data_IF_655108298858
#
_entry.id   IF_655108298858
#
_cell.length_a   1.000
_cell.length_b   1.000
_cell.length_c   1.000
_cell.angle_alpha   90.00
_cell.angle_beta   90.00
_cell.angle_gamma   90.00
#
_symmetry.space_group_name_H-M   'P 1'
#
loop_
_entity.id
_entity.type
_entity.pdbx_description
1 polymer ?
#
# COMPACT_ATOMS: atom_id res chain seq x y z
N UNK A 1 -7.38 1.65 -11.39
CA UNK A 1 -7.53 0.66 -10.21
C UNK A 1 -8.97 1.59 -9.71
N UNK A 2 -9.80 0.98 -8.90
CA UNK A 2 -10.74 1.70 -8.16
C UNK A 2 -10.98 0.80 -7.11
N UNK A 3 -10.48 0.99 -5.78
CA UNK A 3 -10.98 0.46 -4.56
C UNK A 3 -12.55 0.92 -4.50
N UNK A 4 -13.37 -0.12 -4.29
CA UNK A 4 -14.80 -0.36 -3.90
C UNK A 4 -15.07 -0.37 -2.28
N UNK A 5 -15.01 0.90 -1.69
CA UNK A 5 -15.26 1.32 -0.43
C UNK A 5 -16.78 0.95 -0.42
N UNK A 6 -17.31 0.66 0.72
CA UNK A 6 -18.46 0.98 1.36
C UNK A 6 -19.70 0.44 0.72
N UNK A 7 -20.45 0.05 1.94
CA UNK A 7 -21.68 0.29 1.34
C UNK A 7 -22.17 1.90 1.63
N UNK A 8 -23.08 2.62 0.43
CA UNK A 8 -23.41 3.50 0.64
C UNK A 8 -24.55 3.25 1.85
N UNK A 9 -24.68 4.49 2.41
CA UNK A 9 -25.36 4.89 3.52
C UNK A 9 -26.93 4.62 3.72
N UNK A 10 -27.28 4.68 2.46
CA UNK A 10 -29.29 4.05 2.51
C UNK A 10 -29.18 2.71 1.61
N UNK A 11 -27.84 2.24 1.97
CA UNK A 11 -28.11 0.28 1.95
C UNK A 11 -27.53 0.09 2.95
N UNK A 12 -27.42 0.49 4.20
CA UNK A 12 -26.53 -0.83 5.54
C UNK A 12 -27.70 -1.51 6.26
N UNK A 13 -27.60 -2.37 6.74
CA UNK A 13 -28.05 -2.86 7.46
C UNK A 13 -28.73 -2.37 9.15
N UNK A 14 -27.61 -1.82 9.55
CA UNK A 14 -27.80 -0.87 11.01
C UNK A 14 -27.91 0.33 10.82
N UNK A 15 -28.31 1.85 11.79
CA UNK A 15 -28.14 3.22 11.71
C UNK A 15 -26.91 3.21 12.02
N UNK A 16 -25.70 3.97 11.14
CA UNK A 16 -24.44 3.65 11.81
C UNK A 16 -24.49 5.17 13.09
N UNK A 17 -23.79 5.23 13.30
CA UNK A 17 -22.77 6.31 14.45
C UNK A 17 -22.98 7.71 13.30
N UNK A 18 -23.81 8.67 13.73
CA UNK A 18 -23.73 10.07 12.62
C UNK A 18 -22.47 10.46 12.67
N UNK A 19 -21.39 10.66 11.20
CA UNK A 19 -20.67 11.79 10.99
C UNK A 19 -21.35 12.80 10.83
N UNK A 20 -20.94 14.23 10.75
CA UNK A 20 -21.91 14.93 9.92
C UNK A 20 -21.33 15.05 8.78
N UNK A 21 -22.39 15.45 7.70
CA UNK A 21 -22.57 15.35 6.49
C UNK A 21 -20.99 16.23 6.30
N UNK A 22 -20.52 15.58 4.59
CA UNK A 22 -19.20 16.27 4.27
C UNK A 22 -19.76 17.34 3.53
N UNK A 23 -18.85 18.70 4.25
CA UNK A 23 -19.36 20.26 3.37
C UNK A 23 -19.21 20.13 2.23
N UNK A 24 -18.06 19.59 1.18
CA UNK A 24 -17.71 19.55 -0.16
C UNK A 24 -17.82 18.65 -0.89
N UNK A 25 -18.45 17.11 -0.55
CA UNK A 25 -18.73 16.07 -1.48
C UNK A 25 -19.99 17.06 -2.06
N UNK A 26 -19.63 17.12 -3.90
CA UNK A 26 -20.79 17.03 -4.41
C UNK A 26 -22.38 16.20 -3.66
N UNK A 27 -23.42 16.46 -3.13
CA UNK A 27 -24.56 15.94 -2.40
C UNK A 27 -25.59 15.22 -3.08
N UNK A 28 -24.49 13.90 -3.97
CA UNK A 28 -25.18 12.99 -4.90
C UNK A 28 -25.66 12.24 -3.97
N UNK A 29 -27.17 11.19 -4.43
CA UNK A 29 -27.62 10.15 -4.14
C UNK A 29 -26.16 8.61 -3.52
N UNK A 30 -25.33 9.45 -3.95
CA UNK A 30 -24.10 7.77 -4.42
C UNK A 30 -23.20 8.68 -3.35
N UNK A 31 -23.27 9.54 -2.67
CA UNK A 31 -21.96 10.39 -1.50
C UNK A 31 -22.51 9.46 -0.24
N UNK A 32 -21.26 8.78 0.10
CA UNK A 32 -20.80 8.26 1.43
C UNK A 32 -20.91 8.95 2.46
N UNK A 33 -22.21 8.91 3.08
CA UNK A 33 -22.85 9.66 4.07
C UNK A 33 -22.99 9.05 5.57
N UNK A 34 -21.94 7.59 5.28
CA UNK A 34 -21.94 7.01 7.04
C UNK A 34 -20.65 5.96 7.18
N UNK A 35 -20.16 5.78 7.71
CA UNK A 35 -19.20 5.08 7.76
C UNK A 35 -19.35 3.72 6.96
N UNK A 36 -17.79 3.30 6.06
CA UNK A 36 -17.69 2.22 5.59
C UNK A 36 -17.54 1.76 6.20
N UNK A 37 -18.10 0.56 6.96
CA UNK A 37 -17.81 -0.63 7.81
C UNK A 37 -18.99 -1.28 7.94
N UNK A 38 -20.08 -0.94 7.56
CA UNK A 38 -21.29 -1.95 7.56
C UNK A 38 -21.74 -3.19 6.36
N UNK A 39 -22.11 -4.16 6.82
CA UNK A 39 -22.53 -5.39 5.59
C UNK A 39 -23.71 -4.65 4.84
N UNK A 40 -23.42 -4.94 3.71
CA UNK A 40 -24.96 -4.02 2.44
C UNK A 40 -25.84 -5.10 2.87
N UNK A 41 -27.23 -4.39 2.43
CA UNK A 41 -28.59 -4.53 2.42
C UNK A 41 -28.55 -5.72 1.68
N UNK A 42 -29.09 -6.60 1.74
CA UNK A 42 -29.32 -8.29 0.59
C UNK A 42 -28.62 -7.99 -0.05
N UNK A 43 -26.92 -8.45 1.45
CA UNK A 43 -26.01 -9.07 0.88
C UNK A 43 -26.10 -10.54 0.74
N UNK A 44 -27.19 -11.41 1.32
CA UNK A 44 -27.55 -12.81 1.29
C UNK A 44 -28.37 -13.21 0.15
N UNK A 45 -29.00 -12.14 -0.31
CA UNK A 45 -30.09 -12.43 -1.80
C UNK A 45 -29.37 -13.48 -2.85
N UNK A 46 -30.00 -13.30 -3.64
CA UNK A 46 -28.82 -14.04 -4.99
C UNK A 46 -28.66 -13.44 -5.85
N UNK A 47 -27.21 -13.37 -6.50
CA UNK A 47 -26.68 -12.05 -7.50
C UNK A 47 -27.55 -12.14 -8.64
N UNK A 48 -28.33 -13.39 -9.04
CA UNK A 48 -29.35 -12.83 -10.00
C UNK A 48 -30.59 -13.39 -9.90
N UNK A 49 -31.12 -12.69 -10.62
CA UNK A 49 -32.86 -12.75 -11.13
C UNK A 49 -33.35 -14.40 -10.94
N UNK A 50 -32.33 -14.85 -11.34
CA UNK A 50 -33.16 -17.01 -11.57
C UNK A 50 -33.00 -17.41 -10.15
N UNK A 51 -32.57 -16.81 -8.82
CA UNK A 51 -32.23 -17.19 -7.75
C UNK A 51 -31.38 -17.50 -7.46
N UNK A 52 -30.16 -17.27 -8.19
CA UNK A 52 -28.99 -18.20 -8.24
C UNK A 52 -27.77 -17.63 -8.14
N UNK A 53 -26.52 -17.71 -7.90
CA UNK A 53 -25.17 -17.23 -7.60
C UNK A 53 -24.60 -17.53 -9.18
N UNK A 54 -25.00 -18.16 -9.47
CA UNK A 54 -24.13 -18.61 -10.88
C UNK A 54 -24.43 -18.20 -11.84
N UNK A 55 -23.08 -17.01 -12.53
CA UNK A 55 -22.82 -16.03 -13.83
C UNK A 55 -23.11 -17.19 -15.06
N UNK A 56 -23.49 -16.42 -15.81
CA UNK A 56 -23.71 -16.41 -17.28
C UNK A 56 -24.46 -15.68 -18.03
N UNK A 57 -24.24 -16.24 -19.80
CA UNK A 57 -24.17 -14.98 -20.87
C UNK A 57 -26.11 -14.63 -20.41
N UNK A 58 -26.19 -13.46 -20.53
CA UNK A 58 -27.78 -12.60 -20.23
C UNK A 58 -28.08 -12.70 -18.96
N UNK A 59 -27.60 -13.45 -18.37
CA UNK A 59 -28.10 -13.19 -16.94
C UNK A 59 -28.48 -12.03 -16.59
N UNK A 60 -29.32 -11.30 -15.54
CA UNK A 60 -29.32 -10.33 -14.82
C UNK A 60 -29.14 -9.85 -13.59
N UNK A 61 -28.37 -8.84 -13.11
CA UNK A 61 -28.56 -8.98 -11.60
C UNK A 61 -29.63 -8.69 -10.95
N UNK A 62 -29.76 -9.31 -9.87
CA UNK A 62 -31.19 -9.17 -8.64
C UNK A 62 -30.92 -8.10 -7.81
N UNK A 63 -31.62 -6.92 -8.10
CA UNK A 63 -31.60 -5.52 -7.42
C UNK A 63 -31.86 -5.34 -6.14
N UNK A 64 -32.52 -6.76 -5.43
CA UNK A 64 -32.57 -6.86 -3.74
C UNK A 64 -31.17 -6.68 -3.39
N UNK A 65 -29.94 -8.13 -4.10
CA UNK A 65 -28.48 -7.94 -3.99
C UNK A 65 -28.14 -6.31 -4.05
N UNK A 66 -27.94 -5.55 -3.20
CA UNK A 66 -27.57 -4.28 -3.84
C UNK A 66 -25.89 -4.22 -3.67
N UNK A 67 -25.28 -5.15 -2.84
CA UNK A 67 -23.69 -4.93 -3.51
C UNK A 67 -23.61 -5.29 -4.70
N UNK A 68 -24.25 -6.70 -5.41
CA UNK A 68 -24.17 -7.70 -6.43
C UNK A 68 -24.23 -5.62 -7.84
N UNK A 69 -25.51 -5.59 -7.30
CA UNK A 69 -25.93 -4.07 -8.04
C UNK A 69 -24.85 -2.99 -8.12
N UNK A 70 -24.45 -2.81 -7.40
CA UNK A 70 -23.49 -1.94 -6.96
C UNK A 70 -22.16 -1.64 -8.18
N UNK A 71 -21.43 -3.08 -7.77
CA UNK A 71 -20.49 -3.63 -8.29
C UNK A 71 -20.63 -3.71 -9.56
N UNK A 72 -22.16 -4.65 -10.28
CA UNK A 72 -21.81 -4.56 -11.78
C UNK A 72 -22.19 -3.18 -12.72
N UNK A 73 -22.66 -2.18 -11.56
CA UNK A 73 -23.09 -1.12 -12.63
C UNK A 73 -21.56 -0.24 -12.44
N UNK A 74 -20.84 -0.11 -11.64
CA UNK A 74 -19.26 0.21 -11.62
C UNK A 74 -18.91 0.42 -12.41
N UNK A 75 -18.52 -1.49 -12.28
CA UNK A 75 -17.84 -1.83 -13.89
C UNK A 75 -17.78 -1.79 -14.82
N UNK A 76 -19.13 -2.29 -15.29
CA UNK A 76 -19.49 -1.40 -16.42
C UNK A 76 -19.35 0.13 -16.74
N UNK A 77 -19.80 1.07 -15.60
CA UNK A 77 -19.75 2.20 -16.01
C UNK A 77 -18.12 3.30 -16.21
N UNK A 78 -16.82 2.37 -15.46
CA UNK A 78 -15.67 2.74 -15.70
C UNK A 78 -14.59 1.72 -16.64
N UNK A 79 -14.85 0.42 -16.73
CA UNK A 79 -14.17 -0.91 -17.48
C UNK A 79 -13.84 0.15 -18.97
N UNK A 80 -13.10 -0.35 -19.56
CA UNK A 80 -12.47 0.13 -21.14
C UNK A 80 -13.78 -0.74 -22.20
N UNK A 81 -14.13 0.22 -22.17
CA UNK A 81 -15.51 0.70 -23.18
C UNK A 81 -16.73 1.03 -22.84
N UNK A 82 -16.77 0.87 -21.53
CA UNK A 82 -17.58 1.38 -20.97
C UNK A 82 -18.27 2.48 -20.88
N UNK A 83 -19.59 2.93 -19.85
CA UNK A 83 -20.28 3.94 -20.63
C UNK A 83 -19.84 4.82 -20.42
N UNK A 84 -18.55 5.53 -19.37
CA UNK A 84 -18.26 7.11 -19.58
C UNK A 84 -17.09 6.57 -20.91
N UNK A 85 -16.66 5.44 -20.84
CA UNK A 85 -15.41 5.64 -22.26
C UNK A 85 -16.27 5.74 -23.22
N UNK A 86 -17.49 5.61 -23.47
CA UNK A 86 -18.27 5.42 -24.67
C UNK A 86 -19.02 7.19 -24.83
N UNK A 87 -19.04 7.44 -23.76
CA UNK A 87 -19.95 8.92 -23.46
C UNK A 87 -18.95 10.35 -23.81
N UNK A 88 -17.51 10.10 -23.15
CA UNK A 88 -16.60 10.63 -23.91
C UNK A 88 -15.23 10.23 -24.76
N UNK A 89 -15.88 9.33 -25.43
CA UNK A 89 -15.13 9.02 -26.25
C UNK A 89 -13.41 8.86 -25.83
N UNK A 90 -12.96 7.43 -24.90
CA UNK A 90 -11.73 7.30 -24.81
C UNK A 90 -11.32 6.19 -25.55
N UNK A 91 -10.05 6.24 -25.79
CA UNK A 91 -9.45 5.17 -26.43
C UNK A 91 -9.31 3.93 -26.03
N UNK A 92 -9.27 3.00 -27.21
CA UNK A 92 -9.91 1.73 -26.97
C UNK A 92 -8.36 1.68 -25.46
N UNK A 93 -9.46 0.31 -25.11
CA UNK A 93 -8.45 0.03 -23.78
C UNK A 93 -8.37 0.87 -22.35
N UNK A 94 -8.57 1.94 -22.31
CA UNK A 94 -8.61 3.28 -21.71
C UNK A 94 -9.77 3.18 -20.47
N UNK A 95 -9.24 2.46 -19.40
CA UNK A 95 -10.70 2.54 -18.33
C UNK A 95 -10.19 1.58 -17.09
N UNK A 96 -11.10 1.70 -16.01
CA UNK A 96 -10.44 0.98 -14.91
C UNK A 96 -11.11 -0.82 -14.79
N UNK A 97 -9.48 -1.38 -14.80
CA UNK A 97 -9.57 -2.58 -14.94
C UNK A 97 -9.22 -3.51 -13.54
N UNK A 98 -9.02 -2.95 -12.97
CA UNK A 98 -8.22 -3.56 -11.28
C UNK A 98 -9.60 -3.31 -10.63
N UNK A 99 -10.10 -3.65 -9.61
CA UNK A 99 -11.44 -3.71 -8.47
C UNK A 99 -11.30 -4.08 -7.25
N UNK A 100 -11.07 -3.39 -6.34
CA UNK A 100 -10.61 -3.81 -5.12
C UNK A 100 -11.98 -4.06 -3.95
N UNK A 101 -12.16 -5.23 -3.50
CA UNK A 101 -13.81 -5.76 -2.47
C UNK A 101 -12.59 -4.94 -1.35
N UNK A 102 -13.25 -4.38 -0.91
CA UNK A 102 -13.48 -3.07 0.50
C UNK A 102 -11.57 -3.01 1.08
N UNK A 103 -11.45 -2.34 1.86
CA UNK A 103 -10.31 -2.13 2.57
C UNK A 103 -9.90 -2.54 4.28
N UNK A 104 -9.07 -3.13 4.74
CA UNK A 104 -8.72 -3.72 5.50
C UNK A 104 -9.66 -4.26 6.19
N UNK A 105 -10.35 -5.20 5.97
CA UNK A 105 -11.49 -6.06 6.65
C UNK A 105 -10.97 -6.54 8.00
N UNK A 106 -9.92 -6.70 8.00
CA UNK A 106 -9.18 -7.03 9.59
C UNK A 106 -9.17 -5.73 10.35
N UNK A 107 -9.58 -4.95 10.31
CA UNK A 107 -9.77 -4.06 11.23
C UNK A 107 -11.01 -3.40 11.91
N UNK A 108 -11.80 -3.64 12.51
CA UNK A 108 -13.20 -3.45 12.97
C UNK A 108 -13.88 -1.96 12.96
N UNK A 109 -12.86 -0.70 12.91
CA UNK A 109 -12.89 0.29 12.69
C UNK A 109 -13.42 0.55 11.07
N UNK A 110 -12.80 -0.79 9.75
CA UNK A 110 -13.15 -0.45 8.44
C UNK A 110 -13.95 -1.52 8.38
N UNK A 111 -14.24 -2.67 9.44
CA UNK A 111 -15.63 -3.68 9.16
C UNK A 111 -15.95 -4.38 10.15
N UNK A 112 -17.11 -3.72 10.42
CA UNK A 112 -17.38 -4.73 11.66
C UNK A 112 -18.63 -5.80 11.39
N UNK A 113 -18.70 -6.38 10.02
CA UNK A 113 -19.68 -7.81 9.76
C UNK A 113 -18.62 -8.95 10.37
N UNK A 114 -19.83 -10.27 10.21
CA UNK A 114 -18.90 -11.04 10.51
C UNK A 114 -17.95 -11.75 10.01
N UNK A 115 -16.93 -12.66 9.62
CA UNK A 115 -16.29 -13.10 8.54
C UNK A 115 -16.77 -13.98 7.74
N UNK A 116 -18.38 -14.62 7.57
CA UNK A 116 -19.14 -14.97 6.78
C UNK A 116 -19.73 -13.75 6.09
N UNK A 117 -19.78 -12.77 6.24
CA UNK A 117 -20.05 -11.87 6.14
C UNK A 117 -19.51 -10.83 5.13
N UNK A 118 -18.03 -11.10 5.38
CA UNK A 118 -17.13 -10.62 4.38
C UNK A 118 -16.77 -12.03 3.13
N UNK A 119 -16.58 -12.96 3.63
CA UNK A 119 -16.65 -13.66 2.43
C UNK A 119 -17.85 -13.74 1.44
N UNK A 120 -19.42 -13.54 1.80
CA UNK A 120 -20.27 -13.24 1.09
C UNK A 120 -19.98 -12.05 0.50
N UNK A 121 -19.98 -10.94 0.91
CA UNK A 121 -19.05 -9.94 0.36
C UNK A 121 -18.24 -9.69 -1.12
N UNK A 122 -17.35 -10.47 -0.49
CA UNK A 122 -15.85 -10.60 -1.40
C UNK A 122 -16.55 -11.55 -2.18
N UNK A 123 -17.10 -12.72 -2.43
CA UNK A 123 -17.69 -13.35 -3.45
C UNK A 123 -18.58 -13.09 -4.41
N UNK A 124 -19.84 -11.76 -3.66
CA UNK A 124 -20.99 -11.16 -4.60
C UNK A 124 -19.91 -10.71 -5.23
N UNK A 125 -18.92 -9.62 -4.89
CA UNK A 125 -18.27 -8.46 -5.79
C UNK A 125 -17.32 -9.47 -6.72
N UNK A 126 -16.75 -10.45 -6.51
CA UNK A 126 -16.60 -10.81 -8.12
C UNK A 126 -17.39 -11.18 -8.99
N UNK A 127 -18.24 -12.07 -8.23
CA UNK A 127 -19.19 -12.68 -9.40
C UNK A 127 -19.79 -11.27 -10.38
N UNK A 128 -19.90 -10.66 -9.10
CA UNK A 128 -21.03 -9.57 -10.33
C UNK A 128 -19.95 -8.71 -10.79
N UNK A 129 -18.35 -8.25 -11.21
CA UNK A 129 -17.95 -7.84 -11.05
C UNK A 129 -17.59 -8.52 -12.69
N UNK A 130 -17.13 -10.12 -12.17
CA UNK A 130 -17.10 -10.82 -14.20
C UNK A 130 -18.20 -10.72 -14.81
N UNK A 131 -19.27 -10.91 -14.34
CA UNK A 131 -20.39 -10.91 -15.11
C UNK A 131 -20.26 -9.42 -15.74
N UNK A 132 -20.01 -8.10 -15.26
CA UNK A 132 -20.30 -6.80 -16.06
C UNK A 132 -18.87 -7.01 -17.07
N UNK A 133 -17.79 -7.70 -16.56
CA UNK A 133 -16.64 -7.81 -17.30
C UNK A 133 -15.41 -8.95 -17.02
N UNK A 134 -15.65 -10.01 -18.06
CA UNK A 134 -14.55 -10.71 -17.91
C UNK A 134 -13.29 -10.97 -17.72
N UNK A 135 -12.83 -9.68 -18.03
CA UNK A 135 -11.31 -9.17 -18.14
C UNK A 135 -11.00 -8.47 -16.40
N UNK A 136 -12.55 -7.94 -16.23
CA UNK A 136 -11.76 -7.64 -14.68
C UNK A 136 -10.95 -8.18 -13.71
N UNK A 137 -10.14 -7.52 -12.69
CA UNK A 137 -9.17 -8.26 -12.14
C UNK A 137 -9.65 -7.51 -10.51
N UNK A 138 -10.08 -8.74 -9.65
CA UNK A 138 -10.96 -8.42 -8.58
C UNK A 138 -9.42 -8.93 -7.26
N UNK A 139 -8.79 -7.78 -6.36
CA UNK A 139 -8.43 -7.76 -5.53
C UNK A 139 -9.30 -7.94 -3.99
N UNK A 140 -8.60 -9.31 -3.89
CA UNK A 140 -9.15 -9.16 -1.95
C UNK A 140 -9.09 -7.61 -1.12
N UNK A 141 -9.39 -7.71 -0.46
CA UNK A 141 -9.87 -6.67 0.37
C UNK A 141 -8.64 -6.64 1.48
N UNK A 142 -7.67 -5.87 0.73
CA UNK A 142 -6.35 -5.36 1.69
C UNK A 142 -6.14 -5.42 2.48
N UNK A 143 -5.35 -6.27 3.19
CA UNK A 143 -4.96 -6.56 5.09
C UNK A 143 -4.04 -5.56 5.83
N UNK A 144 -5.19 -5.19 6.56
CA UNK A 144 -3.82 -4.37 7.56
C UNK A 144 -2.55 -4.72 8.85
N UNK A 145 -2.94 -6.39 7.79
CA UNK A 145 -2.21 -6.92 8.91
C UNK A 145 -2.02 -7.16 10.52
N UNK A 146 -3.46 -7.16 10.93
CA UNK A 146 -4.12 -6.77 12.16
C UNK A 146 -3.42 -8.05 13.02
N UNK A 147 -2.54 -7.94 14.40
CA UNK A 147 -1.90 -8.97 15.07
C UNK A 147 -3.06 -9.95 15.57
N UNK A 148 -4.13 -9.41 16.02
CA UNK A 148 -5.55 -9.77 16.69
C UNK A 148 -6.16 -10.88 15.30
N UNK A 149 -6.18 -10.49 14.11
CA UNK A 149 -6.73 -10.86 13.05
C UNK A 149 -5.26 -11.55 12.23
N UNK A 150 -4.68 -12.24 12.14
CA UNK A 150 -3.51 -12.67 11.16
C UNK A 150 -4.09 -13.95 9.84
N UNK A 151 -4.99 -14.35 10.85
CA UNK A 151 -5.40 -15.65 10.03
C UNK A 151 -6.29 -15.11 8.93
N UNK A 152 -6.81 -14.16 8.90
CA UNK A 152 -8.34 -13.31 8.44
C UNK A 152 -8.23 -14.06 7.01
N UNK A 153 -7.97 -13.99 5.79
CA UNK A 153 -7.53 -14.58 4.56
C UNK A 153 -7.72 -15.94 4.41
N UNK A 154 -7.11 -16.52 5.59
CA UNK A 154 -7.06 -18.27 5.71
C UNK A 154 -8.61 -18.67 5.73
N UNK A 155 -9.24 -17.73 7.02
CA UNK A 155 -10.22 -18.20 7.54
C UNK A 155 -11.55 -17.76 6.33
N UNK A 156 -10.91 -16.74 5.96
CA UNK A 156 -12.31 -16.55 4.66
C UNK A 156 -12.13 -17.87 3.71
N UNK A 157 -11.16 -18.09 3.26
CA UNK A 157 -11.19 -19.34 2.14
C UNK A 157 -11.20 -20.70 2.84
N UNK A 158 -11.00 -20.89 4.07
CA UNK A 158 -11.95 -22.28 4.41
C UNK A 158 -13.34 -22.22 4.89
N UNK A 159 -13.96 -21.05 4.56
CA UNK A 159 -15.26 -20.82 4.27
C UNK A 159 -16.24 -21.11 3.01
N UNK A 160 -14.95 -20.73 2.00
CA UNK A 160 -15.34 -21.20 0.65
C UNK A 160 -14.73 -22.39 0.24
N UNK A 161 -13.77 -23.53 1.05
CA UNK A 161 -14.25 -24.81 0.69
C UNK A 161 -15.04 -25.18 0.89
N UNK A 162 -16.15 -25.01 1.11
CA UNK A 162 -17.38 -25.78 0.67
C UNK A 162 -18.52 -25.05 0.13
N UNK A 163 -17.63 -23.93 -0.66
CA UNK A 163 -18.71 -23.46 -2.11
C UNK A 163 -18.44 -24.18 -2.86
N UNK A 164 -19.70 -25.01 -3.96
CA UNK A 164 -19.62 -25.47 -5.38
C UNK A 164 -18.85 -24.44 -6.13
N UNK A 165 -18.83 -23.22 -6.33
CA UNK A 165 -18.04 -22.22 -7.15
C UNK A 165 -16.91 -21.83 -7.01
N UNK A 166 -16.22 -22.29 -5.87
CA UNK A 166 -15.02 -21.13 -5.57
C UNK A 166 -14.01 -21.73 -6.54
N UNK A 167 -13.56 -22.88 -6.75
CA UNK A 167 -12.45 -24.17 -7.31
C UNK A 167 -12.73 -23.11 -8.49
N UNK A 168 -13.99 -23.57 -9.59
CA UNK A 168 -14.45 -22.62 -10.62
C UNK A 168 -13.80 -21.48 -10.80
N UNK A 169 -14.16 -20.29 -9.51
CA UNK A 169 -13.67 -19.44 -9.82
C UNK A 169 -12.75 -18.71 -9.12
N UNK A 170 -11.61 -19.60 -9.09
CA UNK A 170 -10.44 -19.11 -8.38
C UNK A 170 -10.59 -18.81 -7.07
N UNK A 171 -11.49 -19.02 -6.15
CA UNK A 171 -11.62 -18.96 -4.75
C UNK A 171 -12.16 -16.93 -4.82
N UNK A 172 -12.65 -16.93 -5.70
CA UNK A 172 -13.68 -15.46 -5.92
C UNK A 172 -12.66 -14.46 -5.41
N UNK A 173 -11.32 -14.05 -5.99
CA UNK A 173 -10.34 -13.24 -6.06
C UNK A 173 -9.30 -13.32 -7.33
N UNK A 174 -8.61 -12.56 -8.11
CA UNK A 174 -7.33 -12.29 -9.02
C UNK A 174 -6.36 -12.55 -8.20
N UNK A 175 -6.46 -11.49 -7.73
CA UNK A 175 -4.79 -11.20 -6.19
C UNK A 175 -5.23 -11.13 -5.05
N UNK A 176 -4.23 -11.15 -4.50
CA UNK A 176 -4.30 -11.45 -2.87
C UNK A 176 -3.57 -9.71 -2.14
N UNK A 177 -3.95 -8.87 -1.86
CA UNK A 177 -3.97 -7.40 -1.06
C UNK A 177 -2.93 -7.64 0.35
N UNK A 178 -1.92 -6.56 0.45
CA UNK A 178 -1.38 -6.36 1.82
C UNK A 178 -0.93 -4.89 2.11
N UNK A 179 -1.11 -4.22 3.09
CA UNK A 179 -0.83 -3.10 3.58
C UNK A 179 0.48 -3.02 4.72
N UNK A 180 1.87 -2.16 4.57
CA UNK A 180 3.16 -2.55 5.45
C UNK A 180 2.66 -0.81 5.90
N UNK A 181 2.92 -0.71 6.85
CA UNK A 181 2.85 0.93 7.61
C UNK A 181 4.60 0.97 8.63
N UNK A 182 5.31 1.91 8.27
CA UNK A 182 5.93 2.30 9.42
C UNK A 182 7.55 1.75 9.45
N UNK A 183 7.40 0.82 9.44
CA UNK A 183 8.38 -0.76 9.58
C UNK A 183 8.96 -0.81 8.40
N UNK A 184 9.85 -0.46 7.59
CA UNK A 184 10.12 -0.82 6.25
C UNK A 184 10.42 -2.06 6.45
N UNK A 185 11.11 -3.13 7.07
CA UNK A 185 11.38 -4.53 7.40
C UNK A 185 9.87 -5.63 7.01
N UNK A 186 9.06 -4.25 7.51
CA UNK A 186 7.73 -5.40 7.73
C UNK A 186 7.35 -5.83 6.31
N UNK A 187 7.35 -5.27 5.26
CA UNK A 187 6.63 -5.24 4.12
C UNK A 187 7.55 -6.75 3.73
N UNK A 188 8.87 -7.26 4.15
CA UNK A 188 8.77 -8.24 3.71
C UNK A 188 8.47 -9.68 4.39
N UNK A 189 7.90 -9.68 5.54
CA UNK A 189 7.22 -10.57 6.30
C UNK A 189 5.64 -10.47 5.97
N UNK A 190 4.96 -9.32 5.29
CA UNK A 190 3.51 -9.01 5.52
C UNK A 190 3.23 -9.97 3.89
N UNK A 191 4.18 -9.39 2.77
CA UNK A 191 4.22 -10.39 0.77
C UNK A 191 4.57 -11.81 1.70
N UNK A 192 5.37 -12.17 2.35
CA UNK A 192 6.17 -13.33 2.49
C UNK A 192 5.05 -14.44 2.97
N UNK A 193 4.35 -13.57 4.01
CA UNK A 193 2.92 -14.70 4.77
C UNK A 193 1.88 -14.36 3.31
N UNK A 194 1.71 -13.23 3.14
CA UNK A 194 0.35 -13.76 1.88
C UNK A 194 0.67 -14.68 0.68
N UNK A 195 2.20 -15.06 0.00
CA UNK A 195 2.53 -15.91 -1.10
C UNK A 195 3.05 -17.12 0.26
N UNK A 196 2.84 -17.59 1.01
CA UNK A 196 3.33 -18.81 2.10
C UNK A 196 1.25 -19.42 1.97
N UNK A 197 0.88 -18.26 2.51
CA UNK A 197 -0.75 -18.95 3.04
C UNK A 197 -1.18 -19.15 1.30
N UNK A 198 -1.34 -18.06 0.38
CA UNK A 198 -1.49 -18.62 -0.76
C UNK A 198 -1.22 -20.20 -1.38
N UNK A 199 -0.17 -20.21 -0.91
CA UNK A 199 0.76 -21.46 -1.54
C UNK A 199 0.14 -22.98 -0.49
N UNK A 200 -0.23 -22.21 0.80
CA UNK A 200 -0.60 -23.34 1.66
C UNK A 200 -1.81 -24.01 1.13
N UNK A 201 -2.66 -23.07 0.20
CA UNK A 201 -4.29 -23.16 -0.33
C UNK A 201 -3.90 -23.90 -1.75
N UNK A 202 -2.75 -24.09 -2.23
CA UNK A 202 -2.38 -24.49 -3.65
C UNK A 202 -3.05 -23.50 -4.69
N UNK A 203 -3.08 -22.30 -4.22
CA UNK A 203 -3.26 -20.95 -5.25
C UNK A 203 -1.80 -20.28 -5.08
N UNK A 204 -1.86 -19.59 -6.91
CA UNK A 204 -0.43 -19.28 -6.96
C UNK A 204 -0.96 -18.11 -7.70
N UNK A 205 -1.20 -16.90 -7.17
CA UNK A 205 -1.89 -15.60 -7.59
C UNK A 205 -1.24 -14.54 -7.72
N UNK A 206 -1.16 -13.37 -8.07
CA UNK A 206 -0.28 -12.03 -7.94
C UNK A 206 -0.41 -11.39 -6.20
N UNK A 207 0.30 -11.04 -5.84
CA UNK A 207 0.94 -9.93 -4.41
C UNK A 207 0.71 -8.98 -4.90
N UNK A 208 -0.25 -7.92 -4.40
CA UNK A 208 -0.41 -6.39 -4.26
C UNK A 208 0.17 -5.84 -2.24
N UNK A 209 1.59 -5.11 -2.55
CA UNK A 209 1.55 -4.41 -1.44
C UNK A 209 0.76 -3.20 -1.86
N UNK A 210 -0.19 -3.21 -1.93
CA UNK A 210 -1.24 -1.94 -2.42
C UNK A 210 -1.13 -0.64 -1.30
N UNK A 211 -0.75 -0.34 -0.11
CA UNK A 211 -0.46 0.58 0.32
C UNK A 211 0.28 0.10 2.02
N UNK A 212 1.45 1.30 1.38
CA UNK A 212 2.79 1.32 2.13
C UNK A 212 3.23 2.68 2.66
N UNK A 213 4.34 3.29 3.98
CA UNK A 213 4.45 4.75 4.13
C UNK A 213 4.76 4.84 5.52
N UNK A 214 4.93 5.71 5.43
CA UNK A 214 5.74 6.51 6.98
C UNK A 214 5.68 8.45 6.64
N UNK A 215 4.52 8.71 7.68
CA UNK A 215 4.50 10.03 8.03
C UNK A 215 5.72 10.86 8.48
N UNK A 216 5.46 12.24 8.06
CA UNK A 216 7.38 13.10 8.27
C UNK A 216 6.54 13.97 9.16
N UNK A 217 6.99 13.93 10.50
CA UNK A 217 7.50 15.06 11.52
C UNK A 217 7.72 16.34 11.56
N UNK A 218 8.80 16.39 10.92
CA UNK A 218 10.10 17.79 10.57
C UNK A 218 9.30 17.88 9.52
N UNK A 219 8.20 18.43 8.83
CA UNK A 219 7.07 19.07 7.60
C UNK A 219 5.91 19.09 7.85
N UNK A 220 5.32 19.75 7.31
CA UNK A 220 4.00 20.74 7.60
C UNK A 220 2.95 19.04 7.02
N UNK A 221 1.92 18.81 7.61
CA UNK A 221 1.14 19.30 8.84
C UNK A 221 1.96 18.39 10.06
N UNK A 222 3.15 17.57 9.80
CA UNK A 222 3.39 17.18 10.90
C UNK A 222 3.38 17.69 12.31
N UNK A 223 4.06 17.20 13.46
CA UNK A 223 4.22 18.40 14.56
C UNK A 223 5.75 18.33 14.18
N UNK A 224 5.97 19.22 13.93
CA UNK A 224 7.43 19.76 14.15
C UNK A 224 7.93 20.10 15.02
N UNK A 225 7.54 20.43 15.94
CA UNK A 225 8.28 20.39 17.17
C UNK A 225 8.14 19.03 18.27
N UNK A 226 8.05 17.73 18.06
CA UNK A 226 8.08 16.85 18.11
C UNK A 226 8.81 15.30 17.28
N UNK A 227 10.30 15.60 18.18
CA UNK A 227 11.35 14.77 16.84
C UNK A 227 11.13 13.65 17.42
N UNK A 228 10.56 12.55 18.24
CA UNK A 228 10.11 11.64 19.16
C UNK A 228 8.73 11.14 19.03
N UNK A 229 7.94 11.73 18.11
CA UNK A 229 6.69 11.45 17.22
C UNK A 229 6.75 10.15 17.07
N UNK A 230 5.76 9.22 17.76
CA UNK A 230 5.66 7.82 17.34
C UNK A 230 5.14 7.46 15.99
N UNK A 231 5.74 6.70 15.23
CA UNK A 231 5.56 6.07 13.87
C UNK A 231 5.28 6.46 12.98
N UNK A 232 6.31 8.42 13.09
CA UNK A 232 6.81 8.93 11.64
C UNK A 232 8.30 9.15 11.96
N UNK A 233 8.90 9.55 10.79
CA UNK A 233 9.67 9.95 10.21
C UNK A 233 10.33 10.91 10.19
N UNK A 234 11.63 11.58 9.71
CA UNK A 234 12.06 12.69 8.83
C UNK A 234 11.59 12.56 7.86
N UNK A 235 11.13 13.74 6.70
CA UNK A 235 11.29 13.46 5.51
C UNK A 235 12.56 12.79 4.45
N UNK A 236 13.68 12.92 5.21
CA UNK A 236 15.00 12.12 4.47
C UNK A 236 14.41 10.56 4.95
N UNK A 237 14.65 10.20 6.36
CA UNK A 237 14.28 8.59 6.79
C UNK A 237 12.66 8.20 5.68
N UNK A 238 11.49 9.53 5.73
CA UNK A 238 10.57 8.52 4.93
C UNK A 238 11.34 8.22 2.97
N UNK A 239 11.89 9.06 2.57
CA UNK A 239 12.88 8.71 1.47
C UNK A 239 13.64 7.48 1.91
N UNK A 240 13.91 7.18 2.47
CA UNK A 240 15.21 5.99 2.83
C UNK A 240 13.99 4.53 3.15
N UNK A 241 12.80 5.23 3.31
CA UNK A 241 11.28 4.07 3.84
C UNK A 241 10.80 3.78 2.22
N UNK A 242 10.76 4.44 1.66
CA UNK A 242 10.38 4.38 0.41
C UNK A 242 11.53 3.09 -0.56
N UNK A 243 12.60 3.52 -0.49
CA UNK A 243 13.72 2.78 -1.22
C UNK A 243 13.70 1.29 -0.39
N UNK A 244 13.90 0.77 1.20
CA UNK A 244 13.73 -0.05 1.41
C UNK A 244 12.56 -1.23 1.73
N UNK A 245 11.22 -0.72 1.79
CA UNK A 245 9.82 -1.15 1.70
C UNK A 245 10.02 -1.53 0.19
N UNK A 246 10.63 -1.15 -0.95
CA UNK A 246 10.11 -1.87 -1.97
C UNK A 246 11.25 -2.92 -2.15
N UNK A 247 12.33 -2.61 -1.80
CA UNK A 247 13.66 -3.79 -2.25
C UNK A 247 12.82 -5.11 -1.22
N UNK A 248 12.80 -4.91 0.03
CA UNK A 248 11.85 -5.93 0.93
C UNK A 248 10.33 -6.36 0.20
N UNK A 249 9.70 -6.03 -0.10
CA UNK A 249 8.60 -6.42 -0.85
C UNK A 249 8.82 -7.03 -2.18
N UNK A 250 9.59 -6.26 -3.14
CA UNK A 250 9.88 -7.47 -4.36
C UNK A 250 10.81 -8.50 -3.91
N UNK A 251 11.58 -8.42 -3.02
CA UNK A 251 12.57 -9.80 -3.05
C UNK A 251 11.57 -10.81 -2.03
N UNK A 252 10.34 -10.04 -1.39
CA UNK A 252 9.34 -11.17 -0.63
C UNK A 252 8.39 -11.83 -1.74
N UNK A 253 8.57 -11.08 -3.01
CA UNK A 253 7.29 -12.01 -4.00
C UNK A 253 6.35 -11.01 -4.42
N UNK A 254 6.76 -9.77 -3.91
CA UNK A 254 5.24 -8.80 -4.09
C UNK A 254 5.20 -8.20 -5.90
N UNK A 255 4.07 -8.25 -6.71
CA UNK A 255 4.18 -7.99 -8.06
C UNK A 255 3.99 -6.46 -8.24
N UNK A 256 2.98 -6.03 -7.26
CA UNK A 256 2.86 -4.36 -7.20
C UNK A 256 3.14 -3.95 -6.11
N UNK A 257 3.59 -2.28 -6.16
CA UNK A 257 3.09 -1.83 -4.64
C UNK A 257 3.37 -0.34 -4.78
N UNK A 258 2.48 0.24 -4.05
CA UNK A 258 1.35 1.47 -3.98
C UNK A 258 2.01 2.42 -3.12
N UNK A 259 2.97 3.45 -2.79
CA UNK A 259 3.24 4.02 -1.94
C UNK A 259 1.83 5.26 -1.30
N UNK A 260 1.63 4.83 0.10
CA UNK A 260 0.68 5.80 0.42
C UNK A 260 1.22 7.13 1.00
N UNK A 261 1.43 8.76 -0.11
CA UNK A 261 0.09 8.63 -0.90
C UNK A 261 0.72 9.82 -1.70
N UNK A 262 -0.35 10.41 -2.67
CA UNK A 262 0.54 11.33 -3.43
C UNK A 262 0.50 13.01 -3.12
N UNK A 263 -0.95 13.11 -2.08
CA UNK A 263 -0.92 14.59 -0.90
C UNK A 263 -1.55 13.68 0.01
N UNK A 264 -0.96 15.19 0.94
CA UNK A 264 -1.29 14.68 2.17
C UNK A 264 -3.11 14.84 2.64
N UNK A 265 -3.47 13.54 2.75
CA UNK A 265 -5.05 13.53 2.80
C UNK A 265 -5.23 13.70 4.28
N UNK A 266 -6.58 13.74 4.66
CA UNK A 266 -6.84 14.67 5.82
C UNK A 266 -6.89 12.92 6.96
N UNK A 267 -6.18 12.10 6.49
CA UNK A 267 -6.17 10.52 7.35
C UNK A 267 -7.06 10.42 8.04
N UNK A 268 -6.95 9.99 8.92
CA UNK A 268 -8.28 9.23 10.06
C UNK A 268 -8.44 10.80 10.90
N UNK A 269 -8.24 11.83 10.10
CA UNK A 269 -8.80 13.16 10.63
C UNK A 269 -10.15 13.81 9.98
N UNK A 270 -10.83 14.97 10.80
CA UNK A 270 -12.00 15.11 10.30
C UNK A 270 -11.71 15.70 9.06
N UNK A 271 -12.81 16.23 8.01
CA UNK A 271 -12.50 16.50 6.76
C UNK A 271 -12.64 18.25 7.27
N UNK A 272 -11.81 19.04 6.68
CA UNK A 272 -11.61 20.74 6.74
C UNK A 272 -10.18 20.72 7.74
N UNK A 273 -9.82 19.45 8.67
CA UNK A 273 -8.61 19.86 9.13
C UNK A 273 -7.88 20.60 8.76
N UNK A 274 -7.52 22.27 9.36
CA UNK A 274 -6.43 22.54 8.69
C UNK A 274 -5.97 23.95 10.13
N UNK A 275 -4.79 24.38 9.58
CA UNK A 275 -4.11 24.74 10.89
C UNK A 275 -2.79 25.43 9.94
N UNK A 276 -2.20 26.64 10.73
CA UNK A 276 -1.37 27.51 10.11
C UNK A 276 0.35 26.50 10.62
N UNK A 277 1.17 26.45 9.76
CA UNK A 277 2.74 25.83 10.60
C UNK A 277 2.80 26.67 11.84
N UNK A 278 2.99 25.70 12.46
CA UNK A 278 3.16 25.92 14.32
C UNK A 278 3.91 25.17 15.35
N UNK A 279 4.49 25.22 16.28
CA UNK A 279 5.62 24.57 16.99
C UNK A 279 5.27 24.10 18.61
N UNK A 280 3.40 23.48 17.93
CA UNK A 280 2.69 23.13 19.26
C UNK A 280 2.79 24.66 20.29
N UNK A 281 2.17 25.65 19.66
CA UNK A 281 1.67 26.93 20.39
C UNK A 281 0.14 26.64 20.09
N UNK A 282 -0.36 26.28 19.25
CA UNK A 282 -1.29 25.82 18.75
C UNK A 282 -2.53 24.47 19.69
N UNK A 283 -1.78 23.85 20.12
CA UNK A 283 -2.03 22.36 20.74
C UNK A 283 -2.74 22.49 22.35
N UNK A 284 -3.82 22.38 22.85
CA UNK A 284 -4.24 21.91 23.82
C UNK A 284 -3.52 20.28 24.07
N UNK A 285 -4.04 20.17 25.50
CA UNK A 285 -2.95 19.13 26.63
C UNK A 285 -3.52 17.73 25.78
N UNK A 286 -4.35 17.66 24.64
CA UNK A 286 -4.67 16.44 24.11
C UNK A 286 -4.27 16.40 22.97
N UNK A 287 -3.61 17.89 22.34
CA UNK A 287 -3.14 17.48 20.84
C UNK A 287 -4.12 17.89 19.99
N UNK A 288 -5.20 18.31 20.68
CA UNK A 288 -6.49 19.19 19.55
C UNK A 288 -6.06 20.61 19.52
N UNK A 289 -6.75 21.50 18.78
CA UNK A 289 -6.11 22.91 18.34
C UNK A 289 -7.42 23.69 19.56
N UNK A 290 -6.22 24.02 20.24
CA UNK A 290 -7.27 25.43 21.40
C UNK A 290 -7.92 25.91 20.75
N UNK A 291 -8.15 26.46 19.99
CA UNK A 291 -9.22 27.43 19.31
C UNK A 291 -10.43 26.73 19.10
N UNK A 292 -10.49 25.49 18.68
CA UNK A 292 -11.25 24.55 18.40
C UNK A 292 -10.81 23.15 18.65
N UNK A 293 -11.08 21.91 19.73
CA UNK A 293 -10.52 21.36 19.85
C UNK A 293 -11.27 19.28 19.30
N UNK A 294 -12.12 20.15 18.29
CA UNK A 294 -12.77 19.05 17.41
C UNK A 294 -11.69 18.66 16.62
N UNK A 295 -10.62 19.28 16.41
CA UNK A 295 -9.85 19.11 15.61
C UNK A 295 -8.42 18.94 15.92
N UNK A 296 -7.43 18.22 15.68
CA UNK A 296 -6.14 17.85 15.79
C UNK A 296 -5.29 18.98 15.51
N UNK A 297 -4.24 19.28 16.16
CA UNK A 297 -3.51 20.50 15.65
C UNK A 297 -2.06 20.11 15.24
N UNK A 298 -2.19 18.22 14.80
CA UNK A 298 -1.15 18.22 14.23
C UNK A 298 -1.79 16.87 13.17
N UNK A 299 -1.11 17.23 11.68
CA UNK A 299 -1.58 15.91 10.87
C UNK A 299 -0.03 15.26 10.75
N UNK A 300 -0.56 14.35 9.26
CA UNK A 300 0.44 12.77 9.05
C UNK A 300 0.92 13.44 7.83
N UNK A 301 1.94 13.67 7.23
CA UNK A 301 2.96 14.31 6.36
C UNK A 301 2.78 12.97 5.37
N UNK A 302 2.19 12.41 5.15
CA UNK A 302 2.04 10.80 4.21
C UNK A 302 2.69 11.22 2.49
N UNK A 303 2.38 12.41 1.78
CA UNK A 303 2.17 12.73 0.71
C UNK A 303 4.22 12.75 -0.26
N UNK A 304 3.73 12.74 -1.25
CA UNK A 304 5.39 12.87 -2.49
C UNK A 304 5.11 14.23 -2.53
N UNK A 305 4.17 14.87 -2.22
CA UNK A 305 3.73 16.21 -2.63
C UNK A 305 3.07 16.95 -1.49
N UNK A 306 3.41 18.05 -0.75
CA UNK A 306 3.00 19.21 0.03
C UNK A 306 1.52 19.36 -0.51
N UNK A 307 0.22 19.60 0.21
CA UNK A 307 -0.60 19.89 -0.69
C UNK A 307 -0.78 21.39 -1.16
N UNK A 308 -2.47 21.02 -2.64
CA UNK A 308 -2.75 21.96 -2.54
C UNK A 308 -3.76 23.49 -1.86
N UNK A 309 -3.03 24.64 -2.26
CA UNK A 309 -4.20 25.40 -1.10
C UNK A 309 -5.80 25.37 -1.20
N UNK A 310 -6.14 24.47 -2.05
CA UNK A 310 -7.46 23.92 -2.64
C UNK A 310 -7.82 22.71 -1.82
N UNK A 311 -6.81 21.59 -1.02
CA UNK A 311 -7.20 20.50 -0.53
C UNK A 311 -7.99 20.53 0.49
N UNK A 312 -8.81 19.55 0.57
CA UNK A 312 -9.53 19.41 1.73
C UNK A 312 -9.43 19.19 3.15
N UNK A 313 -7.94 19.35 3.44
CA UNK A 313 -7.29 19.43 4.67
C UNK A 313 -5.82 19.94 4.31
N UNK A 314 -5.52 20.59 5.33
CA UNK A 314 -3.94 20.86 5.40
C UNK A 314 -3.74 22.34 4.30
N UNK A 315 -4.13 22.91 4.16
CA UNK A 315 -4.17 23.92 2.85
C UNK A 315 -2.75 25.09 3.21
N UNK A 316 -2.31 25.37 4.18
CA UNK A 316 -1.28 26.19 4.56
C UNK A 316 0.41 25.59 4.52
N UNK A 317 0.39 24.77 3.93
CA UNK A 317 1.72 24.61 3.40
C UNK A 317 2.67 25.68 3.25
N UNK A 318 3.88 25.99 3.95
CA UNK A 318 4.72 27.40 3.38
C UNK A 318 4.65 27.20 1.75
N UNK A 319 5.23 26.17 1.16
CA UNK A 319 5.41 25.87 -0.13
C UNK A 319 4.64 24.40 -0.33
N UNK A 320 3.42 25.15 -1.02
CA UNK A 320 2.12 24.70 -1.31
C UNK A 320 2.59 23.84 -2.61
N UNK A 321 2.04 22.52 -3.33
CA UNK A 321 2.79 21.62 -4.35
C UNK A 321 3.69 21.17 -4.53
N UNK A 322 4.56 21.72 -3.70
CA UNK A 322 6.13 21.31 -3.29
C UNK A 322 6.23 19.64 -3.55
N UNK A 323 7.41 19.13 -4.36
CA UNK A 323 7.85 17.91 -3.80
C UNK A 323 8.79 17.38 -2.53
N UNK A 324 8.24 16.32 -1.71
CA UNK A 324 9.47 15.80 -0.77
C UNK A 324 10.38 15.54 -0.84
N UNK A 325 11.57 14.77 -0.30
CA UNK A 325 12.28 14.07 -0.64
C UNK A 325 11.96 12.48 -1.05
N UNK A 326 10.91 12.13 -0.85
CA UNK A 326 10.65 10.94 -1.14
C UNK A 326 9.88 10.26 -2.25
N UNK A 327 9.54 11.58 -3.34
CA UNK A 327 9.40 11.15 -4.50
C UNK A 327 10.49 11.18 -5.63
N UNK A 328 11.67 11.43 -5.23
CA UNK A 328 12.85 11.37 -5.78
C UNK A 328 13.52 9.77 -5.68
N UNK A 329 13.15 9.29 -4.15
CA UNK A 329 12.92 8.09 -3.93
C UNK A 329 12.26 7.35 -4.64
N UNK A 330 10.90 7.49 -4.96
CA UNK A 330 9.83 6.72 -5.83
C UNK A 330 10.70 7.22 -7.30
N UNK A 331 10.99 7.79 -7.76
CA UNK A 331 11.45 8.40 -9.26
C UNK A 331 12.99 7.16 -9.47
N UNK A 332 13.70 6.81 -7.96
CA UNK A 332 15.19 6.45 -7.92
C UNK A 332 14.06 4.81 -8.56
N UNK A 333 13.30 4.32 -7.69
CA UNK A 333 12.60 2.73 -7.80
C UNK A 333 11.95 2.92 -9.27
N UNK A 334 11.05 4.24 -9.79
CA UNK A 334 10.48 3.76 -10.92
C UNK A 334 11.09 3.97 -12.23
N UNK A 335 12.51 4.65 -12.20
CA UNK A 335 13.48 4.57 -13.57
C UNK A 335 14.65 3.16 -13.16
N UNK A 336 14.75 2.81 -11.99
CA UNK A 336 16.55 2.00 -12.24
C UNK A 336 15.84 0.65 -11.33
N UNK A 337 14.48 0.10 -10.80
CA UNK A 337 13.93 -1.17 -10.17
C UNK A 337 12.92 -1.44 -10.81
N UNK A 338 13.31 -2.05 -12.46
CA UNK A 338 11.96 -2.49 -12.82
C UNK A 338 12.40 -3.64 -13.48
N UNK A 339 11.40 -4.52 -14.09
CA UNK A 339 11.55 -5.85 -14.53
C UNK A 339 12.58 -6.62 -13.75
N UNK A 340 13.06 -7.11 -12.67
CA UNK A 340 13.43 -7.14 -12.28
C UNK A 340 13.23 -8.95 -11.31
N UNK A 341 13.92 -10.06 -11.21
CA UNK A 341 13.85 -11.14 -10.53
C UNK A 341 14.90 -11.38 -9.37
N UNK A 342 14.38 -11.34 -7.67
CA UNK A 342 14.66 -11.64 -6.71
C UNK A 342 16.06 -12.47 -6.58
N UNK A 343 17.14 -12.09 -6.91
CA UNK A 343 18.46 -12.76 -6.91
C UNK A 343 18.90 -13.64 -5.60
N UNK A 344 19.18 -12.85 -4.89
CA UNK A 344 19.89 -12.95 -3.43
C UNK A 344 20.08 -11.80 -2.01
N UNK A 345 19.83 -12.44 -0.80
CA UNK A 345 19.71 -11.58 0.00
C UNK A 345 20.67 -12.18 1.13
N UNK A 346 21.30 -11.03 1.52
CA UNK A 346 22.52 -11.12 2.87
C UNK A 346 22.41 -10.06 3.94
N UNK A 347 22.90 -10.72 4.68
CA UNK A 347 23.37 -9.27 6.33
C UNK A 347 24.22 -9.91 6.60
N UNK A 348 25.80 -9.07 6.05
CA UNK A 348 26.69 -9.18 6.34
C UNK A 348 27.28 -8.02 7.63
N UNK A 349 28.59 -8.28 7.97
CA UNK A 349 29.35 -7.60 9.00
C UNK A 349 29.16 -8.15 9.99
N UNK A 350 28.53 -9.06 10.70
CA UNK A 350 28.27 -9.60 11.85
C UNK A 350 28.54 -11.48 11.54
N UNK A 351 29.26 -12.15 13.36
CA UNK A 351 29.73 -13.47 12.85
C UNK A 351 28.29 -14.14 12.73
N UNK A 352 26.90 -13.93 12.95
CA UNK A 352 25.53 -14.63 11.98
C UNK A 352 25.46 -13.66 10.81
N UNK A 353 25.81 -14.14 9.16
CA UNK A 353 25.32 -13.92 8.29
C UNK A 353 23.68 -13.94 7.83
N UNK A 354 23.11 -13.81 8.59
CA UNK A 354 21.76 -13.71 8.19
C UNK A 354 21.13 -12.72 9.29
N UNK A 355 21.73 -12.13 10.70
CA UNK A 355 21.09 -11.54 11.34
C UNK A 355 22.37 -10.46 11.49
N UNK A 356 23.54 -10.26 10.91
CA UNK A 356 24.39 -9.00 10.39
C UNK A 356 23.73 -8.01 10.35
N UNK A 357 24.68 -6.35 10.60
CA UNK A 357 24.42 -5.14 11.09
C UNK A 357 23.58 -4.77 9.98
N UNK A 358 24.23 -5.17 8.45
CA UNK A 358 24.01 -4.81 7.24
C UNK A 358 22.43 -5.64 6.63
N UNK A 359 21.76 -5.39 5.56
CA UNK A 359 20.56 -5.26 4.73
C UNK A 359 21.07 -5.60 3.08
N UNK A 360 21.40 -6.31 2.90
CA UNK A 360 21.52 -6.32 1.18
C UNK A 360 20.91 -7.47 0.96
N UNK A 361 20.03 -6.43 -0.36
CA UNK A 361 18.86 -7.31 -0.93
C UNK A 361 19.36 -7.06 -2.84
N UNK A 362 19.57 -8.09 -3.77
CA UNK A 362 19.82 -8.37 -4.67
C UNK A 362 18.76 -8.66 -5.45
N UNK A 363 18.66 -7.83 -6.39
CA UNK A 363 17.92 -8.03 -7.79
C UNK A 363 18.76 -8.49 -8.97
N UNK A 364 18.10 -8.86 -9.67
CA UNK A 364 19.10 -9.51 -11.60
C UNK A 364 17.71 -8.73 -12.57
N UNK A 365 18.55 -7.66 -13.33
CA UNK A 365 17.30 -7.74 -14.37
C UNK A 365 17.88 -8.30 -15.60
N UNK A 366 17.04 -9.06 -16.22
CA UNK A 366 17.46 -10.09 -17.10
C UNK A 366 18.06 -9.49 -18.83
N UNK A 367 16.97 -8.70 -19.03
CA UNK A 367 16.52 -7.63 -20.35
C UNK A 367 18.48 -6.99 -20.82
N UNK A 368 19.42 -6.81 -19.40
CA UNK A 368 20.40 -5.89 -19.19
C UNK A 368 21.93 -6.40 -18.79
N UNK A 369 21.37 -7.73 -18.06
CA UNK A 369 22.50 -9.15 -17.58
C UNK A 369 22.49 -7.98 -16.06
N UNK A 370 22.60 -6.96 -15.71
CA UNK A 370 23.00 -6.59 -14.39
C UNK A 370 22.52 -6.95 -13.52
N UNK A 371 23.20 -6.68 -12.10
CA UNK A 371 22.14 -7.13 -10.95
C UNK A 371 22.28 -5.33 -10.50
N UNK A 372 21.23 -5.09 -9.33
CA UNK A 372 20.78 -4.30 -8.65
C UNK A 372 20.73 -4.74 -6.96
N UNK A 373 22.01 -3.98 -6.14
CA UNK A 373 21.90 -4.24 -5.06
C UNK A 373 21.13 -2.90 -3.90
N UNK A 374 20.88 -3.05 -3.30
CA UNK A 374 20.44 -2.21 -2.76
C UNK A 374 20.83 -2.29 -0.93
N UNK A 375 21.68 -1.91 -0.56
CA UNK A 375 22.28 -2.15 1.23
C UNK A 375 22.41 -0.57 1.73
N UNK A 376 22.29 -1.04 2.99
CA UNK A 376 22.19 -0.20 4.11
C UNK A 376 22.54 -1.29 6.04
N UNK A 377 22.86 -0.06 6.52
CA UNK A 377 22.86 -0.26 8.19
C UNK A 377 21.66 -0.22 8.94
N UNK A 378 21.57 -1.70 9.38
CA UNK A 378 19.67 -2.03 9.97
C UNK A 378 19.48 -1.30 11.31
N UNK A 379 21.16 -0.78 11.93
CA UNK A 379 20.90 -0.38 13.35
C UNK A 379 21.76 0.90 13.30
N UNK A 380 22.17 1.78 14.52
CA UNK A 380 22.45 3.17 14.52
C UNK A 380 23.85 3.04 13.82
N UNK A 381 24.60 2.17 14.07
CA UNK A 381 26.05 2.28 14.03
C UNK A 381 26.44 2.13 12.50
N UNK A 382 26.98 2.89 11.99
CA UNK A 382 27.52 3.26 10.91
C UNK A 382 28.28 1.91 10.67
N UNK A 383 28.28 1.06 8.85
CA UNK A 383 28.83 0.38 8.71
C UNK A 383 29.78 0.21 7.54
N UNK A 384 30.69 -0.02 7.16
CA UNK A 384 31.25 -0.42 5.84
C UNK A 384 31.33 -1.33 5.18
N UNK A 385 30.10 -1.40 3.86
CA UNK A 385 30.01 -2.73 3.11
C UNK A 385 31.56 -3.02 2.73
N UNK A 386 31.49 -4.23 1.83
CA UNK A 386 32.62 -4.50 1.32
C UNK A 386 31.78 -5.43 0.13
N UNK A 387 31.52 -5.13 -0.76
CA UNK A 387 30.88 -6.02 -2.34
C UNK A 387 31.74 -6.43 -2.92
N UNK A 388 31.83 -7.93 -3.36
CA UNK A 388 33.18 -8.22 -4.35
C UNK A 388 32.29 -8.14 -5.97
N UNK A 389 33.02 -7.18 -6.50
CA UNK A 389 32.85 -6.69 -7.85
C UNK A 389 32.83 -7.93 -8.88
N UNK A 390 31.30 -7.36 -9.93
CA UNK A 390 31.52 -8.53 -11.00
C UNK A 390 31.73 -7.98 -12.49
N UNK A 391 31.72 -6.51 -12.13
CA UNK A 391 32.24 -5.29 -13.68
C UNK A 391 33.33 -4.89 -13.47
N UNK A 392 34.10 -4.07 -13.93
CA UNK A 392 35.30 -3.04 -14.25
C UNK A 392 34.61 -1.86 -13.38
N UNK A 393 32.95 -1.52 -13.62
CA UNK A 393 32.66 -0.34 -13.17
C UNK A 393 31.32 -0.80 -12.53
N UNK A 394 30.49 0.11 -11.98
CA UNK A 394 29.71 0.34 -11.36
C UNK A 394 28.86 1.84 -11.31
N UNK A 395 27.47 2.12 -11.63
CA UNK A 395 26.91 3.08 -10.76
C UNK A 395 26.07 2.99 -9.58
N UNK A 396 26.68 4.03 -8.86
CA UNK A 396 26.10 4.06 -7.27
C UNK A 396 25.26 5.43 -7.53
N UNK A 397 23.79 4.94 -6.52
CA UNK A 397 22.50 5.59 -6.51
C UNK A 397 22.13 6.07 -5.33
N UNK A 398 21.95 7.24 -5.06
CA UNK A 398 21.49 7.54 -3.77
C UNK A 398 20.02 8.00 -3.71
N UNK A 399 19.37 8.16 -2.73
CA UNK A 399 17.70 8.24 -2.46
C UNK A 399 17.55 9.77 -3.27
N UNK A 400 17.96 10.40 -3.44
CA UNK A 400 17.93 12.02 -4.17
C UNK A 400 17.92 11.70 -5.25
N UNK A 401 18.46 10.64 -5.97
CA UNK A 401 18.09 9.94 -7.45
C UNK A 401 19.76 10.51 -8.01
N UNK A 402 20.62 11.37 -6.88
CA UNK A 402 22.10 11.57 -7.30
C UNK A 402 22.91 10.54 -7.81
N UNK A 403 23.88 10.46 -8.61
CA UNK A 403 24.55 8.95 -9.08
C UNK A 403 26.09 9.11 -9.11
N UNK A 404 26.80 8.35 -9.17
CA UNK A 404 28.07 8.18 -9.24
C UNK A 404 28.56 7.23 -10.25
N UNK A 405 29.51 7.11 -11.30
CA UNK A 405 30.26 6.01 -11.54
C UNK A 405 31.58 5.69 -10.48
N UNK A 406 31.26 4.70 -10.44
CA UNK A 406 32.34 4.08 -8.83
C UNK A 406 33.30 2.72 -9.56
N UNK A 407 34.80 2.53 -9.49
CA UNK A 407 35.53 1.49 -9.61
C UNK A 407 35.76 0.85 -8.54
N UNK A 408 35.88 -0.75 -8.45
CA UNK A 408 36.50 -1.57 -7.44
C UNK A 408 37.70 -1.32 -7.46
N UNK A 409 38.01 -1.32 -6.24
CA UNK A 409 39.60 -1.50 -5.70
C UNK A 409 39.87 -2.91 -5.59
N UNK A 410 40.56 -3.48 -6.10
CA UNK A 410 41.26 -5.26 -5.88
C UNK A 410 40.10 -5.94 -5.92
N UNK A 411 38.97 -5.78 -6.95
CA UNK A 411 38.11 -6.33 -6.86
C UNK A 411 37.14 -6.53 -6.22
N UNK A 412 36.83 -5.78 -5.38
CA UNK A 412 35.69 -4.71 -4.12
C UNK A 412 35.41 -3.52 -4.18
N UNK A 413 33.83 -2.89 -4.28
CA UNK A 413 33.63 -1.49 -3.89
C UNK A 413 33.30 -1.55 -2.39
N UNK A 414 34.05 -0.55 -1.63
CA UNK A 414 33.97 -0.57 -0.50
C UNK A 414 32.81 0.94 0.19
N UNK A 415 32.21 0.56 0.75
CA UNK A 415 30.97 1.77 0.38
C UNK A 415 30.35 2.16 2.44
N UNK A 416 30.55 3.29 2.55
CA UNK A 416 30.02 3.73 3.90
C UNK A 416 28.25 3.50 3.86
N UNK A 417 27.85 2.56 4.74
CA UNK A 417 26.50 2.91 4.96
C UNK A 417 26.34 3.40 6.15
N UNK A 418 25.55 4.89 6.58
CA UNK A 418 25.24 5.55 7.64
C UNK A 418 24.52 4.71 8.52
N UNK A 419 24.73 5.28 9.75
CA UNK A 419 23.44 4.53 10.87
C UNK A 419 22.02 4.95 10.40
N UNK A 420 21.38 4.35 10.66
CA UNK A 420 19.84 4.32 11.20
C UNK A 420 19.47 5.39 12.00
N UNK A 421 18.53 6.50 11.11
CA UNK A 421 18.91 7.52 12.42
C UNK A 421 17.20 7.42 13.12
N UNK A 422 16.16 6.89 12.63
CA UNK A 422 14.40 6.99 13.12
C UNK A 422 14.69 5.86 14.00
N UNK A 423 14.39 6.28 15.59
CA UNK A 423 13.77 5.62 16.52
C UNK A 423 12.66 5.69 17.01
N UNK A 424 11.50 6.24 15.73
CA UNK A 424 10.20 6.49 16.61
C UNK A 424 9.28 5.43 16.88
N UNK A 425 9.74 4.35 17.52
CA UNK A 425 8.87 3.28 17.55
C UNK A 425 8.30 3.51 19.18
N UNK A 426 7.15 3.64 19.54
CA UNK A 426 6.84 3.95 20.51
C UNK A 426 6.66 2.66 21.41
N UNK A 427 6.84 1.44 21.10
CA UNK A 427 6.53 0.00 22.34
C UNK A 427 8.11 -0.03 22.42
N UNK A 428 9.13 0.04 21.56
CA UNK A 428 10.35 0.01 21.82
C UNK A 428 11.85 0.71 21.23
N UNK A 429 12.12 1.22 21.80
CA UNK A 429 13.27 2.40 21.58
C UNK A 429 14.71 2.03 20.70
N UNK A 430 14.68 0.89 21.41
CA UNK A 430 16.06 -0.13 20.73
C UNK A 430 15.89 -0.58 19.14
N UNK A 431 14.43 -0.55 18.85
CA UNK A 431 14.23 -0.17 17.52
C UNK A 431 14.44 0.87 16.50
N UNK A 432 14.59 0.03 15.20
CA UNK A 432 14.95 1.21 13.87
C UNK A 432 14.11 0.96 13.21
N UNK A 433 12.91 0.85 12.74
CA UNK A 433 11.68 1.55 12.16
C UNK A 433 12.51 1.64 10.40
N UNK A 434 13.02 2.26 10.23
CA UNK A 434 14.16 2.11 9.45
C UNK A 434 15.60 2.27 9.34
N UNK A 435 15.71 1.36 8.13
CA UNK A 435 17.41 1.66 8.06
C UNK A 435 18.17 2.99 8.30
N UNK A 436 19.30 3.15 7.93
CA UNK A 436 20.19 3.94 7.46
C UNK A 436 19.81 4.07 5.71
N UNK A 437 20.57 5.34 5.29
CA UNK A 437 20.56 5.91 4.14
C UNK A 437 20.92 4.68 3.68
N UNK A 438 19.89 4.52 2.08
CA UNK A 438 19.88 3.00 1.51
C UNK A 438 20.82 3.74 0.35
N UNK A 439 22.16 2.57 0.30
CA UNK A 439 22.69 2.91 -1.41
C UNK A 439 22.38 2.02 -2.39
N UNK A 440 21.73 2.32 -3.31
CA UNK A 440 21.68 1.51 -4.34
C UNK A 440 23.05 1.34 -5.74
N UNK A 441 23.62 -0.39 -6.05
CA UNK A 441 24.40 -0.23 -6.72
C UNK A 441 23.64 -1.29 -8.23
N UNK A 442 24.41 -0.56 -9.05
CA UNK A 442 24.32 -1.52 -10.40
C UNK A 442 25.37 -1.63 -11.37
N UNK A 443 25.51 -3.03 -11.38
CA UNK A 443 26.35 -3.33 -12.53
C UNK A 443 26.40 -4.55 -13.45
N UNK A 444 27.20 -4.71 -14.31
CA UNK A 444 27.19 -5.84 -15.00
C UNK A 444 27.54 -7.35 -14.36
N UNK A 445 26.49 -8.24 -14.27
CA UNK A 445 26.67 -9.49 -13.37
C UNK A 445 26.45 -10.87 -14.79
N UNK A 446 27.96 -10.81 -15.48
CA UNK A 446 27.80 -11.83 -16.73
C UNK A 446 27.92 -12.90 -16.40
N UNK A 447 28.47 -13.72 -15.04
CA UNK A 447 28.09 -14.68 -14.30
C UNK A 447 26.82 -14.95 -13.76
N UNK A 448 25.91 -14.22 -13.68
CA UNK A 448 24.33 -14.68 -13.30
C UNK A 448 23.69 -15.74 -14.48
N UNK A 449 24.06 -16.95 -13.76
CA UNK A 449 23.63 -18.47 -14.38
C UNK A 449 22.03 -18.57 -13.98
N UNK A 450 21.39 -18.95 -14.51
CA UNK A 450 19.88 -19.04 -13.94
C UNK A 450 19.46 -18.41 -12.56
N UNK A 451 18.91 -17.41 -12.37
CA UNK A 451 17.73 -16.16 -11.88
C UNK A 451 16.92 -17.48 -11.59
N UNK A 452 15.92 -17.69 -10.48
CA UNK A 452 15.25 -18.87 -10.45
C UNK A 452 14.21 -18.82 -11.49
#
# INVERSE_FOLDING_TARGET
DAILLGTPGFYQTEPALFFAPQPDQPAGNLSLTAPQAATPQGLYDPIFTDGTDVPGPGKQINSNNRWARFVFLAVNRYRPGGVLAQTHNWPAGVGVTHWEMWNEPDLDIFWNGSLPDFARLQKVGYLAAKQADGNAQVIFGALANNFQKLTYYNDVMALYDGDPLAASFGYFHDILATHSYFYAWQSWYHVFRAGNTLRSRGLDKPIWLNETGVPAWNDYPGPVWDPHSGLRATTQEQAHYTIQTAFYALYAGADAIFYFQLYDGCGNQPQGTNFPPHNGELCDANGNLASNPSFPCAGDANGLFTNPTDAACFTQHPNPESPRPNLAAYQVLTHYVRDVVPYWRSRPGGPDPANGPQEWIAFYQPATRQRIIGMWSRFGGSQTAVLPATAGSATLIYPDGTTQTILPTNGVYTLQLPGATNQNAPWDPTLYPIGGRPLIIIEADPNAVGAP
#
